data_IF_745462393385
#
_entry.id   IF_745462393385
#
_cell.length_a   1.000
_cell.length_b   1.000
_cell.length_c   1.000
_cell.angle_alpha   90.00
_cell.angle_beta   90.00
_cell.angle_gamma   90.00
#
_symmetry.space_group_name_H-M   'P 1'
#
loop_
_entity.id
_entity.type
_entity.pdbx_description
1 polymer ?
#
# COMPACT_ATOMS: atom_id res chain seq x y z
N UNK A 1 0.63 -11.98 -5.40
CA UNK A 1 0.67 -10.53 -5.14
C UNK A 1 -0.19 -9.96 -5.35
N UNK A 2 0.24 -8.12 -5.09
CA UNK A 2 -0.57 -6.99 -5.55
C UNK A 2 0.58 -5.97 -6.10
N UNK A 3 0.01 -5.83 -7.39
CA UNK A 3 0.91 -4.65 -7.85
C UNK A 3 0.20 -3.91 -8.89
N UNK A 4 0.48 -2.44 -8.88
CA UNK A 4 -0.65 -1.26 -8.84
C UNK A 4 -0.30 -1.85 -11.06
N UNK A 5 0.65 -1.49 -11.52
CA UNK A 5 1.18 -1.22 -12.66
C UNK A 5 0.81 0.18 -13.03
N UNK A 6 1.03 1.08 -11.84
CA UNK A 6 0.52 2.20 -12.37
C UNK A 6 1.40 3.02 -13.06
N UNK A 7 1.48 3.66 -14.56
CA UNK A 7 1.88 4.82 -15.44
C UNK A 7 2.03 5.90 -14.87
N UNK A 8 3.28 6.65 -14.15
CA UNK A 8 2.76 7.99 -13.40
C UNK A 8 3.12 8.91 -14.65
N UNK A 9 3.53 8.87 -15.22
CA UNK A 9 3.69 9.93 -16.22
C UNK A 9 2.57 10.25 -17.65
N UNK A 10 1.85 9.50 -17.39
CA UNK A 10 0.32 9.86 -18.59
C UNK A 10 -0.31 10.88 -17.76
N UNK A 11 -1.04 12.10 -19.17
CA UNK A 11 -2.20 12.83 -18.50
C UNK A 11 -2.85 12.14 -17.74
N UNK A 12 -3.56 11.55 -18.35
CA UNK A 12 -4.31 10.31 -17.91
C UNK A 12 -4.73 9.29 -17.38
N UNK A 13 -3.80 8.81 -16.45
CA UNK A 13 -3.37 7.15 -16.46
C UNK A 13 -4.80 6.38 -16.14
N UNK A 14 -3.90 5.14 -15.83
CA UNK A 14 -5.25 4.34 -15.55
C UNK A 14 -5.63 4.53 -14.06
N UNK A 15 -6.99 4.42 -13.60
CA UNK A 15 -6.99 4.25 -11.75
C UNK A 15 -6.64 3.58 -11.11
N UNK A 16 -5.53 2.32 -11.66
CA UNK A 16 -4.81 1.48 -11.15
C UNK A 16 -3.42 1.88 -10.54
N UNK A 17 -3.10 2.99 -10.85
CA UNK A 17 -2.21 4.03 -10.32
C UNK A 17 -2.54 4.68 -8.75
N UNK A 18 -3.35 4.97 -8.73
CA UNK A 18 -4.12 5.40 -7.37
C UNK A 18 -5.02 4.64 -6.62
N UNK A 19 -5.74 3.43 -7.03
CA UNK A 19 -6.98 2.71 -6.18
C UNK A 19 -6.31 1.10 -6.16
N UNK A 20 -5.01 1.01 -7.01
CA UNK A 20 -5.01 -0.62 -6.52
C UNK A 20 -5.09 -1.18 -5.00
N UNK A 21 -4.45 -1.00 -4.36
CA UNK A 21 -3.94 -1.42 -2.70
C UNK A 21 -5.61 -1.70 -2.13
N UNK A 22 -6.10 -0.20 -2.12
CA UNK A 22 -7.34 0.33 -1.56
C UNK A 22 -8.41 -0.27 -2.46
N UNK A 23 -8.72 -0.94 -3.54
CA UNK A 23 -9.51 -1.66 -4.24
C UNK A 23 -9.60 -3.37 -3.82
N UNK A 24 -8.52 -3.48 -3.22
CA UNK A 24 -8.17 -4.82 -2.50
C UNK A 24 -8.78 -5.14 -0.84
N UNK A 25 -8.72 -4.30 -0.67
CA UNK A 25 -8.70 -3.98 1.04
C UNK A 25 -9.95 -3.69 1.18
N UNK A 26 -10.30 -2.80 -0.15
CA UNK A 26 -12.00 -2.49 0.16
C UNK A 26 -13.36 -3.44 -0.77
N UNK A 27 -13.09 -3.24 -1.87
CA UNK A 27 -14.23 -4.32 -2.50
C UNK A 27 -13.62 -5.72 -2.43
N UNK A 28 -12.36 -6.05 -2.79
CA UNK A 28 -12.38 -7.60 -2.86
C UNK A 28 -12.47 -8.13 -1.85
N UNK A 29 -11.91 -7.52 -0.20
CA UNK A 29 -11.97 -8.07 0.93
C UNK A 29 -12.95 -8.21 1.84
N UNK A 30 -13.70 -6.91 1.53
CA UNK A 30 -14.55 -6.45 2.59
C UNK A 30 -15.88 -6.95 1.96
N UNK A 31 -15.93 -6.22 0.71
CA UNK A 31 -17.30 -5.57 0.13
C UNK A 31 -17.38 -7.11 -0.48
N UNK A 32 -16.84 -7.83 -1.74
CA UNK A 32 -16.75 -9.37 -2.41
C UNK A 32 -16.79 -10.25 -1.30
N UNK A 33 -15.88 -10.05 -0.31
CA UNK A 33 -15.84 -11.30 0.51
C UNK A 33 -14.50 -12.26 0.29
N UNK A 34 -14.10 -12.30 -1.20
CA UNK A 34 -13.16 -13.17 -1.94
C UNK A 34 -11.94 -13.85 -1.19
N UNK A 35 -11.46 -12.92 -0.17
CA UNK A 35 -10.91 -13.54 1.11
C UNK A 35 -10.62 -12.67 1.86
N UNK A 36 -10.44 -13.29 3.34
CA UNK A 36 -10.33 -12.38 4.46
C UNK A 36 -9.24 -11.16 4.68
N UNK A 37 -9.33 -10.03 5.28
CA UNK A 37 -8.61 -9.55 5.60
C UNK A 37 -7.16 -9.19 5.78
N UNK A 38 -7.05 -10.35 6.36
CA UNK A 38 -5.46 -11.01 6.85
C UNK A 38 -4.59 -11.47 5.43
N UNK A 39 -5.18 -11.98 4.41
CA UNK A 39 -5.05 -12.65 3.07
C UNK A 39 -4.42 -11.60 2.62
N UNK A 40 -5.61 -10.19 2.16
CA UNK A 40 -5.21 -9.17 1.52
C UNK A 40 -4.28 -8.74 1.63
N UNK A 41 -3.61 -8.52 3.05
CA UNK A 41 -2.71 -7.99 3.68
C UNK A 41 -1.42 -8.66 3.07
N UNK A 42 -1.59 -10.17 3.69
CA UNK A 42 -0.07 -10.58 2.99
C UNK A 42 -0.07 -10.86 1.64
N UNK A 43 -1.24 -10.84 0.92
CA UNK A 43 -0.93 -10.63 -0.07
C UNK A 43 0.26 -8.84 -0.94
N UNK A 44 0.15 -8.68 -0.02
CA UNK A 44 0.30 -6.65 -0.77
C UNK A 44 1.95 -6.81 0.60
N UNK A 45 1.82 -7.37 1.30
CA UNK A 45 3.13 -7.42 3.16
C UNK A 45 4.06 -8.62 2.45
N UNK A 46 3.71 -9.35 3.39
CA UNK A 46 4.50 -10.49 3.53
C UNK A 46 5.11 -11.67 2.14
N UNK A 47 4.05 -11.56 1.87
CA UNK A 47 4.31 -12.19 0.55
C UNK A 47 4.71 -11.52 -0.87
N UNK A 48 5.03 -10.44 -0.45
CA UNK A 48 6.03 -10.05 -1.62
C UNK A 48 6.93 -9.34 -1.13
N UNK A 49 7.29 -9.38 -0.13
CA UNK A 49 8.63 -9.25 0.98
C UNK A 49 9.48 -10.39 0.76
N UNK A 50 9.02 -11.83 0.73
CA UNK A 50 9.41 -12.79 0.63
C UNK A 50 9.84 -13.41 -0.53
N UNK A 51 8.88 -13.19 -2.13
CA UNK A 51 8.77 -12.70 -3.10
C UNK A 51 10.19 -12.23 -3.54
N UNK A 52 10.66 -11.04 -3.00
CA UNK A 52 11.51 -10.38 -3.43
C UNK A 52 13.03 -9.93 -2.66
N UNK A 53 12.45 -11.28 -1.53
CA UNK A 53 13.74 -10.96 -0.49
C UNK A 53 14.77 -9.90 -0.08
N UNK A 54 13.26 -9.19 0.28
CA UNK A 54 13.35 -7.77 1.05
C UNK A 54 13.57 -8.29 3.01
N UNK A 55 14.44 -8.55 2.85
CA UNK A 55 15.00 -8.39 4.20
C UNK A 55 14.55 -7.65 5.41
N UNK A 56 14.10 -8.27 6.54
CA UNK A 56 13.47 -7.26 7.83
C UNK A 56 12.41 -6.25 7.32
N UNK A 57 11.29 -6.74 6.39
CA UNK A 57 10.25 -5.60 5.83
C UNK A 57 9.13 -6.69 5.07
N UNK A 58 7.96 -5.81 5.21
CA UNK A 58 6.57 -7.11 5.32
C UNK A 58 6.18 -7.39 5.83
N UNK A 59 6.58 -7.46 7.61
CA UNK A 59 5.94 -7.86 8.48
C UNK A 59 6.05 -7.53 9.70
N UNK A 60 5.07 -7.03 10.67
CA UNK A 60 5.22 -6.28 12.12
C UNK A 60 5.87 -7.38 13.09
N UNK A 61 6.82 -6.94 13.03
CA UNK A 61 7.67 -7.26 14.15
C UNK A 61 8.81 -7.17 14.86
N UNK A 62 9.17 -7.29 16.00
CA UNK A 62 10.69 -6.67 16.63
C UNK A 62 11.48 -6.64 15.42
N UNK A 63 12.46 -6.03 15.46
CA UNK A 63 13.74 -6.18 14.79
C UNK A 63 13.59 -5.67 13.45
N UNK A 64 12.05 -5.44 12.71
CA UNK A 64 11.61 -5.16 11.42
C UNK A 64 12.07 -3.87 10.97
N UNK A 65 12.09 -3.62 9.85
CA UNK A 65 11.94 -1.68 9.75
C UNK A 65 10.33 -1.31 10.06
N UNK A 66 10.23 0.16 10.50
CA UNK A 66 8.97 0.35 10.41
C UNK A 66 8.00 0.74 9.60
N UNK A 67 8.09 0.21 8.80
CA UNK A 67 7.17 0.52 7.36
C UNK A 67 5.66 0.05 7.28
N UNK A 68 4.99 1.08 8.01
CA UNK A 68 3.64 0.84 8.35
C UNK A 68 2.80 1.58 8.16
N UNK A 69 1.13 1.27 7.92
CA UNK A 69 -0.11 1.67 7.14
C UNK A 69 -1.18 1.79 8.49
N UNK A 70 -1.38 2.95 8.68
CA UNK A 70 -3.09 2.85 9.78
C UNK A 70 -4.14 3.02 8.56
N UNK A 71 -5.08 2.44 8.48
CA UNK A 71 -6.01 2.52 8.03
C UNK A 71 -7.10 1.52 8.58
N UNK A 72 -8.11 2.68 8.30
CA UNK A 72 -9.50 1.70 8.57
C UNK A 72 -10.34 0.80 7.72
N UNK A 73 -10.63 -0.51 8.51
CA UNK A 73 -11.34 -1.29 7.25
C UNK A 73 -12.43 -1.09 6.95
N UNK A 74 -13.31 -0.42 7.66
CA UNK A 74 -14.39 -0.15 7.32
C UNK A 74 -14.17 0.70 6.67
N UNK A 75 -13.49 1.93 6.36
CA UNK A 75 -14.14 2.45 5.18
C UNK A 75 -12.91 2.61 3.85
N UNK A 76 -11.84 2.14 4.19
CA UNK A 76 -10.82 2.42 3.17
C UNK A 76 -11.58 1.46 2.18
N UNK A 77 -11.01 2.47 1.28
CA UNK A 77 -11.77 2.14 -0.84
C UNK A 77 -10.62 3.04 -1.44
N UNK A 78 -10.89 2.10 -3.34
CA UNK A 78 -10.32 3.20 -3.84
C UNK A 78 -11.01 4.25 -4.40
N UNK A 79 -11.22 5.53 -4.89
CA UNK A 79 -11.77 6.39 -5.35
C UNK A 79 -11.69 6.84 -6.93
N UNK A 80 -10.52 6.60 -7.17
CA UNK A 80 -10.03 6.88 -8.23
C UNK A 80 -11.02 6.28 -9.58
N UNK A 81 -11.44 6.58 -10.68
CA UNK A 81 -12.16 6.15 -11.54
C UNK A 81 -11.51 6.34 -12.71
N UNK A 82 -12.14 5.71 -13.93
CA UNK A 82 -12.03 6.03 -15.56
C UNK A 82 -11.73 7.82 -15.82
N UNK A 83 -12.81 8.58 -15.28
CA UNK A 83 -12.82 9.74 -15.35
C UNK A 83 -12.06 10.78 -14.83
N UNK A 84 -11.81 10.61 -13.44
CA UNK A 84 -11.13 11.29 -12.45
C UNK A 84 -10.06 10.14 -11.90
N UNK A 85 -8.98 9.64 -12.60
CA UNK A 85 -8.57 8.86 -12.25
C UNK A 85 -6.73 9.07 -10.87
N UNK A 86 -7.12 10.41 -10.53
CA UNK A 86 -5.95 11.25 -10.01
C UNK A 86 -6.34 11.16 -8.68
N UNK A 87 -7.48 10.80 -7.91
CA UNK A 87 -7.91 10.93 -6.56
C UNK A 87 -7.71 10.03 -5.72
N UNK A 88 -6.67 10.19 -4.54
CA UNK A 88 -6.56 9.78 -3.18
C UNK A 88 -7.23 8.86 -2.91
N UNK A 89 -7.14 7.52 -2.04
CA UNK A 89 -8.03 6.89 -1.76
C UNK A 89 -8.56 7.39 -0.51
N UNK A 90 -9.48 6.47 -0.02
CA UNK A 90 -10.35 7.21 1.31
C UNK A 90 -9.62 6.01 2.34
N UNK A 91 -9.68 5.98 3.98
CA UNK A 91 -9.91 4.97 4.45
C UNK A 91 -7.95 4.91 5.19
N UNK A 92 -7.15 5.56 4.36
CA UNK A 92 -5.56 4.99 4.62
C UNK A 92 -5.71 6.64 5.75
N UNK A 93 -5.37 6.21 7.55
CA UNK A 93 -4.74 7.32 8.05
C UNK A 93 -3.83 7.68 8.16
N UNK A 94 -2.36 7.27 8.01
CA UNK A 94 -0.93 7.27 8.19
C UNK A 94 -0.12 6.36 7.27
N UNK A 95 0.90 6.87 6.81
CA UNK A 95 2.06 5.83 6.27
C UNK A 95 3.34 6.18 6.90
N UNK A 96 4.05 5.23 7.73
CA UNK A 96 5.53 5.48 8.03
C UNK A 96 6.10 4.66 6.77
N UNK A 97 7.77 5.08 6.20
CA UNK A 97 8.36 4.78 6.02
C UNK A 97 9.94 4.32 6.98
N UNK A 98 10.52 3.43 7.11
CA UNK A 98 11.35 3.12 7.81
C UNK A 98 11.05 4.28 9.15
N UNK A 99 10.32 4.45 10.16
CA UNK A 99 9.91 4.52 11.15
C UNK A 99 9.32 6.59 11.09
N UNK A 100 9.86 7.26 9.88
CA UNK A 100 9.27 8.46 9.75
C UNK A 100 7.88 8.49 9.03
N UNK A 101 6.38 9.48 9.21
CA UNK A 101 5.66 9.32 8.77
C UNK A 101 5.62 10.14 6.90
N UNK A 102 5.64 9.74 7.06
CA UNK A 102 5.69 10.04 5.30
C UNK A 102 4.18 10.57 4.55
N UNK A 103 2.82 10.02 5.30
CA UNK A 103 1.58 10.58 4.74
C UNK A 103 0.71 10.57 5.96
N UNK A 104 0.55 11.65 6.38
CA UNK A 104 -0.50 11.87 7.54
C UNK A 104 -1.95 11.77 7.58
N UNK A 105 -2.63 12.44 8.61
CA UNK A 105 -4.14 12.12 9.13
C UNK A 105 -4.45 13.96 7.89
N UNK A 106 -3.70 14.57 7.58
CA UNK A 106 -3.85 15.81 6.85
C UNK A 106 -3.90 15.78 5.42
N UNK A 107 -3.82 14.02 4.75
CA UNK A 107 -3.66 13.74 3.58
C UNK A 107 -2.27 14.26 2.93
N UNK A 108 -1.19 15.03 3.72
CA UNK A 108 -0.14 15.49 3.12
C UNK A 108 0.83 14.46 3.30
N UNK A 109 2.13 14.51 2.24
CA UNK A 109 3.33 13.75 2.25
C UNK A 109 3.80 14.80 3.52
N UNK A 110 4.52 13.96 3.94
CA UNK A 110 4.88 14.60 5.39
C UNK A 110 6.36 14.87 5.42
N UNK A 111 7.10 13.75 5.05
CA UNK A 111 8.38 13.13 4.82
C UNK A 111 8.98 12.46 3.72
N UNK A 112 10.22 11.95 3.32
CA UNK A 112 11.07 11.24 2.50
C UNK A 112 12.16 10.21 3.17
N UNK A 113 11.38 9.33 3.84
CA UNK A 113 12.70 7.87 4.47
C UNK A 113 12.83 6.97 3.81
N UNK A 114 12.69 7.21 2.38
CA UNK A 114 12.99 5.85 1.61
C UNK A 114 14.59 5.35 1.04
N UNK A 115 14.99 4.39 1.83
CA UNK A 115 16.16 3.78 0.77
C UNK A 115 16.32 2.76 -0.21
N UNK A 116 16.77 2.99 -0.59
CA UNK A 116 17.68 1.82 -1.47
C UNK A 116 17.75 0.39 -1.02
N UNK A 117 16.83 -0.53 -1.90
CA UNK A 117 16.92 -2.05 -1.20
C UNK A 117 17.99 -2.88 -2.19
N UNK A 118 19.00 -3.34 -1.64
CA UNK A 118 19.86 -4.15 -1.76
C UNK A 118 19.28 -6.01 -1.75
N UNK A 119 19.42 -6.31 -2.38
CA UNK A 119 18.99 -7.82 -2.96
C UNK A 119 20.69 -8.65 -1.96
N UNK A 120 19.99 -9.45 -0.92
CA UNK A 120 21.24 -9.92 0.10
C UNK A 120 21.55 -11.00 -0.91
N UNK A 121 22.64 -10.93 -1.03
CA UNK A 121 23.18 -12.48 -1.83
C UNK A 121 24.08 -13.30 -0.73
N UNK A 122 23.00 -13.86 -0.29
CA UNK A 122 23.81 -14.91 0.67
C UNK A 122 23.08 -16.13 0.00
#
# INVERSE_FOLDING_TARGET
>A
MIGSDGLPNDPMPHPRLWGAFPRVLGHYSRDEQLFPLTTAVHKMTGLSAARFQLADRGLVKIGYFADLVLFDPQTVRDVASFSDPKRPADGIEAVMVNGVMSYGSDKKITGRAGRFLRRRMD
#
